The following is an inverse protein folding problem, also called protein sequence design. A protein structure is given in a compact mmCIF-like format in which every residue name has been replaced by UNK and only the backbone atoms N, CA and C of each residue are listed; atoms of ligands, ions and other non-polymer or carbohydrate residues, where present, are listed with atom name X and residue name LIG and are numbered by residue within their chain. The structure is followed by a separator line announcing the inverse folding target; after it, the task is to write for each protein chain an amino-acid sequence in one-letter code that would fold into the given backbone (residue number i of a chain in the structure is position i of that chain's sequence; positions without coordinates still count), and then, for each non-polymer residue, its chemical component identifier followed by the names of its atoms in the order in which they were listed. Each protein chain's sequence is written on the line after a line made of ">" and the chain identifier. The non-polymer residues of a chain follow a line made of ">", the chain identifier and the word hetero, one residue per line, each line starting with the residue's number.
data_IF_151509985052
#
_entry.id   IF_151509985052
#
_cell.length_a   1.000
_cell.length_b   1.000
_cell.length_c   1.000
_cell.angle_alpha   90.00
_cell.angle_beta   90.00
_cell.angle_gamma   90.00
#
_symmetry.space_group_name_H-M   'P 1'
#
loop_
_entity.id
_entity.type
_entity.pdbx_description
1 polymer ?
#
# COMPACT_ATOMS: atom_id res chain seq x y z
N UNK A 1 -10.45 34.10 -9.11
CA UNK A 1 -9.17 34.04 -9.13
C UNK A 1 -9.02 32.77 -10.38
N UNK A 2 -9.34 34.23 -11.78
CA UNK A 2 -9.57 33.21 -12.79
C UNK A 2 -8.14 33.28 -13.53
N UNK A 3 -6.58 33.93 -13.25
CA UNK A 3 -5.82 33.54 -14.12
C UNK A 3 -4.64 33.08 -13.34
N UNK A 4 -4.49 32.19 -12.21
CA UNK A 4 -3.46 31.71 -11.59
C UNK A 4 -3.03 30.12 -11.62
N UNK A 5 -4.43 29.57 -12.93
CA UNK A 5 -3.94 28.28 -13.25
C UNK A 5 -2.96 28.19 -14.21
N UNK A 6 -1.74 27.21 -14.47
CA UNK A 6 -1.10 27.26 -15.18
C UNK A 6 -1.43 26.52 -16.47
N UNK A 7 -1.13 27.58 -17.60
CA UNK A 7 -2.13 26.89 -19.13
C UNK A 7 -1.07 26.22 -19.86
N UNK A 8 0.16 26.20 -19.71
CA UNK A 8 1.42 25.34 -20.20
C UNK A 8 1.02 24.01 -20.50
N UNK A 9 0.84 23.55 -21.60
CA UNK A 9 0.53 22.24 -22.33
C UNK A 9 0.86 21.11 -21.25
N UNK A 10 1.88 21.08 -20.69
CA UNK A 10 2.54 20.42 -19.67
C UNK A 10 2.32 20.07 -18.48
N UNK A 11 1.21 21.09 -18.12
CA UNK A 11 0.70 20.77 -16.67
C UNK A 11 -1.00 19.95 -16.85
N UNK A 12 -1.02 20.12 -17.73
CA UNK A 12 -2.57 18.97 -18.58
C UNK A 12 -2.16 17.00 -18.81
N UNK A 13 -1.64 17.34 -19.68
CA UNK A 13 -0.51 16.41 -20.02
C UNK A 13 0.44 15.58 -19.74
N UNK A 14 0.37 14.18 -19.89
CA UNK A 14 0.91 12.85 -19.89
C UNK A 14 2.25 12.73 -20.93
N UNK A 15 3.32 12.81 -20.14
CA UNK A 15 3.88 12.28 -18.82
C UNK A 15 4.40 13.17 -17.90
N UNK A 16 4.24 14.49 -18.12
CA UNK A 16 5.31 15.88 -17.12
C UNK A 16 4.15 15.96 -16.46
N UNK A 17 2.98 16.05 -16.55
CA UNK A 17 2.25 16.11 -15.18
C UNK A 17 2.73 15.24 -14.08
N UNK A 18 2.74 14.18 -14.75
CA UNK A 18 3.18 12.69 -13.91
C UNK A 18 4.55 12.72 -13.48
N UNK A 19 5.25 13.03 -14.00
CA UNK A 19 6.52 13.36 -13.60
C UNK A 19 6.49 14.56 -12.72
N UNK A 20 5.97 15.73 -12.79
CA UNK A 20 5.95 16.51 -11.73
C UNK A 20 5.44 15.85 -10.62
N UNK A 21 3.90 15.28 -10.26
CA UNK A 21 3.49 14.53 -9.79
C UNK A 21 4.78 14.00 -8.69
N UNK A 22 5.62 12.90 -8.99
CA UNK A 22 6.70 12.22 -8.58
C UNK A 22 7.81 12.88 -8.54
N UNK A 23 8.23 13.97 -8.84
CA UNK A 23 9.11 14.60 -8.84
C UNK A 23 9.02 15.80 -7.19
N UNK A 24 7.91 16.14 -6.89
CA UNK A 24 6.79 16.57 -5.76
C UNK A 24 6.90 15.45 -4.75
N UNK A 25 6.39 14.52 -4.95
CA UNK A 25 6.57 13.22 -3.79
C UNK A 25 7.24 12.56 -3.49
N UNK A 26 8.61 12.26 -4.47
CA UNK A 26 9.49 11.39 -4.01
C UNK A 26 10.09 12.64 -3.09
N UNK A 27 9.91 13.84 -3.50
CA UNK A 27 11.16 15.15 -2.83
C UNK A 27 10.85 15.25 -1.64
N UNK A 28 9.40 15.15 -1.46
CA UNK A 28 8.46 15.38 0.01
C UNK A 28 8.80 14.05 0.83
N UNK A 29 8.44 12.88 0.21
CA UNK A 29 9.02 11.69 1.28
C UNK A 29 10.25 11.26 1.45
N UNK A 30 11.58 11.55 0.74
CA UNK A 30 13.10 12.19 1.28
C UNK A 30 13.25 13.13 2.20
N UNK A 31 12.45 14.01 2.08
CA UNK A 31 12.60 15.47 2.62
C UNK A 31 11.93 14.58 4.30
N UNK A 32 10.86 14.33 4.26
CA UNK A 32 10.13 13.82 5.67
C UNK A 32 11.37 12.65 6.51
N UNK A 33 12.15 11.79 5.27
CA UNK A 33 12.67 10.06 6.04
C UNK A 33 13.89 10.80 6.43
N UNK A 34 14.64 12.02 6.17
CA UNK A 34 15.77 13.06 6.57
C UNK A 34 15.44 13.86 7.80
N UNK A 35 14.38 13.56 8.86
CA UNK A 35 14.22 13.78 9.77
C UNK A 35 14.42 13.10 11.03
N UNK A 36 14.09 11.57 10.38
CA UNK A 36 14.35 10.25 11.76
C UNK A 36 15.79 10.07 11.62
N UNK A 37 15.75 9.47 12.44
CA UNK A 37 17.14 8.06 12.93
C UNK A 37 15.99 6.83 12.34
N UNK A 38 17.23 5.46 12.24
CA UNK A 38 16.26 4.53 11.62
C UNK A 38 15.68 4.20 12.62
N UNK A 39 15.65 3.96 13.95
CA UNK A 39 14.50 3.20 14.90
C UNK A 39 13.37 3.56 15.24
N UNK A 40 13.23 4.97 15.15
CA UNK A 40 12.04 5.89 14.59
C UNK A 40 11.64 5.57 13.99
N UNK A 41 12.19 5.60 12.40
CA UNK A 41 11.61 5.42 11.35
C UNK A 41 11.01 4.04 11.06
N UNK A 42 12.34 2.96 11.47
CA UNK A 42 11.21 1.51 11.50
C UNK A 42 10.13 1.55 12.58
N UNK A 43 10.06 2.26 13.77
CA UNK A 43 9.13 2.05 14.84
C UNK A 43 7.90 2.79 14.75
N UNK A 44 7.76 3.48 15.31
CA UNK A 44 6.30 4.08 15.47
C UNK A 44 6.00 4.96 14.60
N UNK A 45 7.25 5.27 13.54
CA UNK A 45 6.90 6.53 12.64
C UNK A 45 6.34 5.54 11.77
N UNK A 46 6.71 4.33 11.22
CA UNK A 46 5.64 2.71 10.12
C UNK A 46 4.42 2.93 10.54
N UNK A 47 4.05 2.87 11.97
CA UNK A 47 3.08 2.51 12.69
C UNK A 47 2.05 3.91 12.20
N UNK A 48 2.52 4.45 12.70
CA UNK A 48 1.74 5.87 11.78
C UNK A 48 1.50 5.74 10.68
N UNK A 49 2.11 6.26 9.69
CA UNK A 49 2.33 6.27 8.40
C UNK A 49 1.53 5.09 8.04
N UNK A 50 1.30 3.85 8.51
CA UNK A 50 0.66 2.46 7.78
C UNK A 50 -0.52 3.11 8.50
N UNK A 51 -1.38 3.73 9.24
CA UNK A 51 -2.38 4.06 10.05
C UNK A 51 -3.18 4.69 9.03
N UNK A 52 -2.77 5.74 8.54
CA UNK A 52 -3.10 6.84 7.21
C UNK A 52 -3.96 6.10 6.35
N UNK A 53 -3.74 4.79 5.72
CA UNK A 53 -3.54 4.60 4.32
C UNK A 53 -4.95 4.05 4.78
N UNK A 54 -4.91 3.03 5.32
CA UNK A 54 -6.65 3.00 5.09
C UNK A 54 -7.65 3.82 5.17
N UNK A 55 -8.00 4.75 5.53
CA UNK A 55 -8.50 6.21 5.71
C UNK A 55 -8.63 6.67 4.22
N UNK A 56 -7.15 6.75 3.95
CA UNK A 56 -6.90 7.19 2.68
C UNK A 56 -7.49 6.69 1.31
N UNK A 57 -7.52 5.24 1.78
CA UNK A 57 -7.94 4.23 0.36
C UNK A 57 -9.73 4.43 0.58
N UNK A 58 -10.07 5.13 1.61
CA UNK A 58 -11.50 5.04 2.22
C UNK A 58 -11.58 6.20 1.44
N UNK A 59 -11.44 7.77 1.57
CA UNK A 59 -11.25 9.28 0.97
C UNK A 59 -10.99 8.24 -0.35
N UNK A 60 -10.14 8.34 -0.77
CA UNK A 60 -9.68 8.02 -2.57
C UNK A 60 -10.77 7.40 -3.45
N UNK A 61 -11.13 6.14 -2.66
CA UNK A 61 -11.70 5.13 -3.82
C UNK A 61 -13.34 4.62 -2.75
N UNK A 62 -13.24 4.68 -1.76
CA UNK A 62 -14.38 3.94 -0.91
C UNK A 62 -15.60 4.79 -1.28
N UNK A 63 -15.30 6.33 -0.56
CA UNK A 63 -16.39 7.12 -0.85
C UNK A 63 -16.00 8.28 -1.98
N UNK A 64 -16.05 7.67 -3.28
CA UNK A 64 -15.67 8.22 -4.43
C UNK A 64 -15.18 10.08 -4.73
N UNK A 65 -13.57 9.33 -4.42
CA UNK A 65 -12.81 10.89 -4.68
C UNK A 65 -12.78 11.87 -3.18
N UNK A 66 -13.27 11.63 -2.47
CA UNK A 66 -13.56 12.75 -0.80
C UNK A 66 -15.00 13.10 -1.66
N UNK A 67 -16.27 12.68 -1.97
CA UNK A 67 -17.58 13.03 -1.46
C UNK A 67 -17.63 12.78 -0.20
N UNK A 68 -17.43 12.07 0.56
CA UNK A 68 -17.13 11.97 2.06
C UNK A 68 -15.78 12.25 2.60
N UNK A 69 -15.36 13.10 3.79
CA UNK A 69 -16.62 14.11 4.27
C UNK A 69 -17.01 15.17 3.50
N UNK A 70 -17.76 15.67 3.37
CA UNK A 70 -18.87 16.47 2.03
C UNK A 70 -17.59 17.96 2.51
N UNK A 71 -17.15 17.97 1.26
CA UNK A 71 -16.38 19.45 0.88
C UNK A 71 -16.69 20.24 -0.22
N UNK A 72 -18.06 20.24 -0.65
CA UNK A 72 -18.94 20.90 -1.46
C UNK A 72 -18.80 22.66 -0.91
N UNK A 73 -19.21 23.56 -1.95
CA UNK A 73 -17.80 24.62 -2.14
C UNK A 73 -16.55 25.03 -1.27
N UNK A 74 -15.72 24.31 -1.40
CA UNK A 74 -14.13 24.44 -1.16
C UNK A 74 -13.52 24.40 -2.02
N UNK A 75 -13.16 25.17 -2.69
CA UNK A 75 -11.90 24.81 -3.87
C UNK A 75 -10.55 24.88 -3.20
N UNK A 76 -9.44 24.50 -3.97
CA UNK A 76 -8.34 24.01 -3.74
C UNK A 76 -7.36 25.48 -3.28
N UNK A 77 -6.79 25.74 -2.23
CA UNK A 77 -6.30 24.30 -1.43
C UNK A 77 -6.95 24.11 0.06
N UNK A 78 -7.41 24.82 0.25
CA UNK A 78 -8.68 24.71 1.13
C UNK A 78 -9.54 23.06 1.18
N UNK A 79 -10.03 22.96 0.04
CA UNK A 79 -10.60 21.15 0.56
C UNK A 79 -9.29 20.37 0.52
N UNK A 80 -7.89 20.51 -0.17
CA UNK A 80 -7.08 19.54 -0.08
C UNK A 80 -6.64 19.42 1.59
N UNK A 81 -6.74 20.47 2.17
CA UNK A 81 -5.82 20.58 3.75
C UNK A 81 -7.15 20.10 4.44
N UNK A 82 -8.49 20.14 4.61
CA UNK A 82 -9.84 19.66 5.30
C UNK A 82 -10.00 18.25 5.33
N UNK A 83 -9.45 17.31 3.69
CA UNK A 83 -9.18 16.20 3.48
C UNK A 83 -8.07 15.85 4.20
N UNK A 84 -6.91 16.24 3.93
CA UNK A 84 -5.80 15.60 4.49
C UNK A 84 -5.44 15.60 6.05
N UNK A 85 -6.59 16.69 6.61
CA UNK A 85 -6.52 17.29 8.27
C UNK A 85 -7.00 15.94 8.59
N UNK A 86 -8.11 15.61 7.71
CA UNK A 86 -9.25 14.62 8.39
C UNK A 86 -8.90 13.40 8.38
N UNK A 87 -7.76 12.97 7.06
CA UNK A 87 -6.65 11.54 7.05
C UNK A 87 -5.86 11.50 8.37
N UNK A 88 -5.08 12.42 8.29
CA UNK A 88 -4.18 12.39 9.47
C UNK A 88 -4.56 12.40 11.12
N UNK A 89 -5.95 12.99 11.06
CA UNK A 89 -6.27 12.81 12.77
C UNK A 89 -7.03 11.14 12.58
N UNK A 90 -7.85 10.79 11.85
CA UNK A 90 -8.26 9.69 12.02
C UNK A 90 -7.41 8.35 12.04
N UNK A 91 -6.06 8.82 10.89
CA UNK A 91 -4.90 7.73 11.65
C UNK A 91 -3.85 8.35 12.41
N UNK A 92 -3.84 9.09 13.13
CA UNK A 92 -3.17 9.41 14.19
C UNK A 92 -3.84 8.54 15.64
N UNK A 93 -5.38 8.95 15.20
CA UNK A 93 -6.36 8.11 16.01
C UNK A 93 -6.12 6.15 15.77
N UNK A 94 -6.12 6.28 15.05
CA UNK A 94 -6.47 4.56 14.47
C UNK A 94 -4.58 4.03 15.02
N UNK A 95 -3.47 4.66 14.53
CA UNK A 95 -2.06 4.56 15.41
C UNK A 95 -2.46 4.24 16.97
N UNK A 96 -2.92 5.58 17.35
CA UNK A 96 -3.19 5.41 19.15
C UNK A 96 -3.83 3.67 19.38
N UNK A 97 -5.16 3.83 19.02
CA UNK A 97 -5.53 2.71 19.27
C UNK A 97 -4.72 1.31 19.00
N UNK A 98 -4.14 0.93 17.64
CA UNK A 98 -3.27 -0.11 17.34
C UNK A 98 -2.32 -0.04 18.75
N UNK A 99 -1.38 0.63 18.98
CA UNK A 99 -0.33 1.30 19.55
C UNK A 99 -0.59 0.74 21.23
N UNK A 100 -1.93 1.31 21.84
CA UNK A 100 -2.45 0.87 23.37
C UNK A 100 -2.66 -0.51 23.29
N UNK A 101 -4.20 -0.57 22.36
CA UNK A 101 -4.43 -2.03 22.55
C UNK A 101 -3.97 -3.52 22.02
N UNK A 102 -2.99 -3.07 20.99
CA UNK A 102 -2.10 -3.86 20.76
C UNK A 102 -0.30 -4.35 21.18
N UNK A 103 -0.27 -3.39 21.89
CA UNK A 103 1.30 -3.88 22.45
C UNK A 103 1.73 -2.82 23.49
N UNK A 104 0.35 -2.51 24.01
CA UNK A 104 0.52 -1.66 25.32
C UNK A 104 1.61 -0.56 25.57
N UNK A 105 1.28 0.08 24.84
CA UNK A 105 1.89 1.45 24.90
C UNK A 105 3.55 1.28 23.58
N UNK A 106 4.23 0.25 23.52
CA UNK A 106 5.27 0.55 22.68
C UNK A 106 5.09 -0.41 21.19
N UNK A 107 5.78 0.24 20.49
CA UNK A 107 5.83 -0.43 18.79
C UNK A 107 6.96 -1.38 18.72
N UNK A 108 5.83 -2.42 18.50
CA UNK A 108 6.25 -3.92 18.41
C UNK A 108 6.14 -4.61 16.42
N UNK A 109 7.14 -5.37 16.38
CA UNK A 109 7.12 -5.61 15.07
C UNK A 109 5.79 -6.27 14.44
N UNK A 110 5.17 -6.58 15.47
CA UNK A 110 3.64 -7.52 15.41
C UNK A 110 2.19 -6.51 15.17
N UNK A 111 3.06 -5.10 15.66
CA UNK A 111 2.29 -3.59 15.78
C UNK A 111 2.39 -3.34 14.29
N UNK A 112 3.26 -3.09 13.85
CA UNK A 112 3.50 -2.45 12.54
C UNK A 112 3.33 -3.58 11.31
N UNK A 113 3.47 -4.75 11.35
CA UNK A 113 2.96 -6.05 10.37
C UNK A 113 1.51 -5.92 10.55
N UNK A 114 0.76 -5.69 11.28
CA UNK A 114 -0.61 -5.62 11.98
C UNK A 114 -1.04 -4.60 10.84
N UNK A 115 -0.56 -3.12 11.16
CA UNK A 115 -1.02 -1.63 9.93
C UNK A 115 -0.78 -2.35 8.83
N UNK A 116 0.13 -2.54 8.22
CA UNK A 116 0.59 -3.13 7.43
C UNK A 116 -0.59 -4.05 6.46
N UNK A 117 -0.55 -4.75 7.29
CA UNK A 117 -1.81 -5.86 7.07
C UNK A 117 -3.43 -5.42 6.68
N UNK A 118 -3.70 -4.86 7.61
CA UNK A 118 -4.55 -3.64 7.68
C UNK A 118 -4.91 -3.19 6.14
N UNK A 119 -3.98 -2.10 6.25
CA UNK A 119 -3.73 -2.01 4.37
C UNK A 119 -3.80 -2.73 3.71
N UNK A 120 -3.84 -3.66 3.62
CA UNK A 120 -3.84 -4.62 2.77
C UNK A 120 -5.23 -5.44 2.62
N UNK A 121 -5.84 -5.84 3.53
CA UNK A 121 -7.44 -6.10 3.92
C UNK A 121 -8.19 -5.06 3.31
N UNK A 122 -8.29 -4.00 3.94
CA UNK A 122 -8.96 -2.28 3.20
C UNK A 122 -8.80 -2.54 1.46
N UNK A 123 -7.56 -2.70 0.71
CA UNK A 123 -7.62 -2.77 -0.33
C UNK A 123 -8.94 -3.77 -0.99
N UNK A 124 -8.31 -4.59 -0.47
CA UNK A 124 -9.50 -6.11 -0.53
C UNK A 124 -10.75 -5.68 -0.31
N UNK A 125 -11.31 -5.39 0.47
CA UNK A 125 -12.59 -4.78 0.91
C UNK A 125 -13.22 -4.03 0.07
N UNK A 126 -12.54 -2.82 -0.54
CA UNK A 126 -12.69 -1.64 -0.84
C UNK A 126 -12.87 -2.31 -3.31
N UNK A 127 -11.47 -3.02 -3.47
CA UNK A 127 -10.90 -3.32 -4.76
C UNK A 127 -12.20 -4.30 -5.06
N UNK A 128 -12.02 -5.66 -4.53
CA UNK A 128 -12.67 -7.29 -4.60
C UNK A 128 -14.06 -6.73 -4.24
N UNK A 129 -14.17 -6.37 -2.97
CA UNK A 129 -15.52 -6.37 -1.89
C UNK A 129 -16.44 -5.20 -3.01
N UNK A 130 -15.99 -4.20 -3.42
CA UNK A 130 -16.69 -2.91 -3.30
C UNK A 130 -17.66 -2.69 -2.45
N UNK A 131 -17.03 -2.50 -1.25
CA UNK A 131 -17.46 -2.34 0.27
C UNK A 131 -19.08 -2.97 0.73
N UNK A 132 -18.79 -4.20 -0.19
CA UNK A 132 -19.90 -5.01 0.49
C UNK A 132 -19.05 -6.21 2.17
N UNK A 133 -20.45 -6.09 2.79
CA UNK A 133 -21.65 -5.99 2.70
C UNK A 133 -22.22 -5.15 2.94
N UNK A 134 -21.79 -3.65 3.34
CA UNK A 134 -22.34 -2.31 3.52
C UNK A 134 -22.77 -1.45 2.43
N UNK A 135 -22.09 -1.70 1.39
CA UNK A 135 -22.26 -1.46 0.03
C UNK A 135 -23.85 -0.66 -0.02
N UNK A 136 -25.09 -1.05 0.60
CA UNK A 136 -26.30 -0.52 0.72
C UNK A 136 -26.51 0.60 1.44
N UNK A 137 -25.42 1.17 2.43
CA UNK A 137 -25.58 1.78 3.50
C UNK A 137 -25.34 3.06 2.85
N UNK A 138 -25.74 4.08 3.42
CA UNK A 138 -25.05 5.49 3.09
C UNK A 138 -23.12 5.74 3.17
N UNK A 139 -23.44 6.25 2.04
CA UNK A 139 -21.75 6.51 1.80
C UNK A 139 -20.82 6.57 3.00
N UNK A 140 -21.17 7.64 3.75
CA UNK A 140 -20.25 7.44 5.08
C UNK A 140 -20.39 6.28 6.45
N UNK A 141 -21.55 5.58 6.19
CA UNK A 141 -21.89 4.58 6.55
C UNK A 141 -20.92 3.16 6.80
N UNK A 142 -20.92 3.44 5.17
CA UNK A 142 -20.56 2.00 4.27
C UNK A 142 -19.17 2.13 4.42
N UNK A 143 -18.21 3.27 4.46
CA UNK A 143 -16.75 3.16 4.61
C UNK A 143 -16.70 2.84 5.83
N UNK A 144 -17.36 3.43 7.15
CA UNK A 144 -16.72 3.09 8.32
C UNK A 144 -16.81 1.94 8.78
N UNK A 145 -17.94 1.14 8.51
CA UNK A 145 -18.21 -0.16 8.98
C UNK A 145 -17.26 -0.78 7.95
N UNK A 146 -16.90 -0.89 6.67
CA UNK A 146 -15.89 -1.67 5.99
C UNK A 146 -14.22 -1.23 6.66
N UNK A 147 -13.91 0.04 7.27
CA UNK A 147 -12.71 0.58 8.45
C UNK A 147 -12.63 -0.61 9.22
N UNK A 148 -13.92 -0.51 10.03
CA UNK A 148 -14.11 -1.49 11.24
C UNK A 148 -13.99 -2.98 11.04
N UNK A 149 -14.75 -3.32 10.29
CA UNK A 149 -14.26 -4.42 9.25
C UNK A 149 -12.89 -4.87 9.07
N UNK A 150 -11.93 -3.84 8.15
CA UNK A 150 -10.98 -4.35 7.72
C UNK A 150 -9.85 -4.55 9.77
N UNK A 151 -10.01 -3.69 10.26
CA UNK A 151 -9.31 -3.85 11.38
C UNK A 151 -9.64 -5.41 12.39
N UNK A 152 -11.09 -5.37 12.43
CA UNK A 152 -11.27 -6.68 13.27
C UNK A 152 -11.14 -7.98 12.95
N UNK A 153 -11.16 -8.12 11.27
CA UNK A 153 -10.91 -8.99 10.36
C UNK A 153 -9.35 -9.09 10.32
N UNK A 154 -8.13 -8.54 10.22
CA UNK A 154 -7.31 -8.44 10.31
C UNK A 154 -6.31 -8.80 11.86
N UNK A 155 -7.49 -8.35 12.74
CA UNK A 155 -7.07 -8.79 14.25
C UNK A 155 -7.18 -10.10 14.09
N UNK A 156 -8.26 -10.85 13.72
CA UNK A 156 -8.71 -12.44 14.19
C UNK A 156 -7.63 -12.96 13.00
N UNK A 157 -7.20 -12.40 11.66
CA UNK A 157 -6.17 -13.14 10.62
C UNK A 157 -4.98 -13.22 11.02
N UNK A 158 -4.24 -12.24 12.01
CA UNK A 158 -3.22 -12.20 12.62
C UNK A 158 -2.63 -12.74 13.34
N UNK A 159 -3.93 -12.84 14.34
CA UNK A 159 -3.65 -14.21 15.78
C UNK A 159 -4.05 -15.69 15.24
N UNK A 160 -4.63 -16.05 14.16
CA UNK A 160 -5.12 -16.99 13.66
C UNK A 160 -3.68 -17.86 12.43
N UNK A 161 -2.76 -16.41 11.70
CA UNK A 161 -2.50 -17.13 11.03
C UNK A 161 -0.45 -16.87 11.14
N UNK A 162 -0.41 -15.86 11.68
CA UNK A 162 0.57 -15.08 11.89
C UNK A 162 1.40 -15.84 13.54
N UNK A 163 2.46 -16.18 13.40
CA UNK A 163 3.48 -16.48 14.58
C UNK A 163 4.78 -15.38 14.12
N UNK A 164 5.30 -14.85 15.44
CA UNK A 164 5.82 -13.94 15.78
C UNK A 164 7.03 -14.53 16.71
N UNK A 165 7.03 -16.02 16.82
CA UNK A 165 8.02 -16.79 17.76
C UNK A 165 8.94 -16.60 17.27
N UNK A 166 9.73 -17.15 15.99
CA UNK A 166 10.74 -16.91 15.39
C UNK A 166 10.88 -15.91 14.44
N UNK A 167 12.12 -15.31 14.46
CA UNK A 167 12.63 -15.15 13.36
C UNK A 167 13.51 -15.99 12.33
N UNK A 168 13.16 -16.15 11.41
CA UNK A 168 13.54 -17.65 10.71
C UNK A 168 14.73 -17.28 9.47
N UNK A 169 14.98 -16.71 9.62
CA UNK A 169 15.94 -15.87 8.16
C UNK A 169 16.84 -14.67 8.83
N UNK A 170 17.71 -14.85 9.51
CA UNK A 170 17.86 -13.65 10.10
C UNK A 170 18.66 -12.71 9.73
N UNK A 171 19.78 -13.05 8.72
CA UNK A 171 20.68 -12.90 7.74
C UNK A 171 20.36 -12.26 6.22
N UNK A 172 18.95 -12.70 6.17
CA UNK A 172 18.74 -12.20 5.07
C UNK A 172 18.73 -13.36 3.78
N UNK A 173 19.50 -14.64 4.05
CA UNK A 173 19.44 -15.54 2.97
C UNK A 173 19.10 -16.87 3.33
N UNK A 174 18.67 -17.45 2.36
CA UNK A 174 17.72 -18.89 2.38
C UNK A 174 18.40 -19.84 3.32
N UNK A 175 19.67 -19.75 3.29
CA UNK A 175 20.39 -20.87 4.21
C UNK A 175 21.48 -19.89 5.31
N UNK A 176 20.38 -19.87 6.17
CA UNK A 176 21.08 -18.78 7.49
C UNK A 176 21.93 -18.93 7.94
N UNK A 177 23.47 -18.42 7.91
CA UNK A 177 24.43 -18.67 8.66
C UNK A 177 24.49 -18.60 10.29
N UNK A 178 23.04 -18.02 10.43
CA UNK A 178 22.72 -18.02 11.84
C UNK A 178 21.35 -18.66 12.43
N UNK A 179 21.15 -19.08 13.40
CA UNK A 179 20.13 -20.35 13.18
C UNK A 179 18.66 -19.45 13.66
N UNK A 180 17.30 -19.57 13.74
CA UNK A 180 16.23 -18.80 13.76
C UNK A 180 16.78 -18.88 15.45
N UNK A 181 16.30 -17.28 15.74
CA UNK A 181 16.29 -16.55 16.70
C UNK A 181 14.76 -16.30 17.34
N UNK A 182 14.60 -16.49 18.43
CA UNK A 182 13.06 -16.14 19.23
C UNK A 182 13.69 -15.22 19.85
N UNK A 183 12.70 -14.20 19.32
CA UNK A 183 12.35 -12.88 19.97
C UNK A 183 11.63 -13.15 21.34
N UNK A 184 10.92 -13.74 21.45
CA UNK A 184 9.76 -13.34 22.70
C UNK A 184 9.87 -14.66 23.81
N UNK A 185 11.35 -15.37 23.76
CA UNK A 185 11.72 -16.27 24.74
C UNK A 185 12.13 -15.62 25.59
N UNK A 186 12.26 -16.22 26.75
CA UNK A 186 13.16 -15.61 28.18
C UNK A 186 14.47 -15.48 27.71
N UNK A 187 14.90 -14.47 27.47
CA UNK A 187 16.60 -13.71 27.78
C UNK A 187 16.38 -13.22 25.68
N UNK A 188 15.26 -13.07 25.29
CA UNK A 188 15.45 -12.65 24.01
C UNK A 188 14.59 -11.15 23.99
N UNK A 189 15.67 -10.61 23.38
CA UNK A 189 14.78 -8.91 23.24
C UNK A 189 14.22 -8.22 23.50
N UNK A 190 12.55 -9.12 23.30
CA UNK A 190 11.49 -8.81 23.44
C UNK A 190 10.47 -9.82 23.94
N UNK A 191 11.12 -10.40 25.10
CA UNK A 191 10.54 -11.48 25.95
C UNK A 191 9.68 -10.49 27.12
N UNK A 192 9.93 -9.19 27.46
CA UNK A 192 8.90 -8.71 28.16
C UNK A 192 7.46 -8.84 27.66
N UNK A 193 7.53 -8.86 26.26
CA UNK A 193 6.20 -8.76 25.31
C UNK A 193 5.37 -10.29 24.80
N UNK A 194 5.95 -11.29 25.46
CA UNK A 194 6.11 -12.67 24.98
C UNK A 194 4.35 -12.73 24.99
N UNK A 195 3.51 -12.82 26.09
CA UNK A 195 2.10 -13.02 26.11
C UNK A 195 1.04 -12.34 25.42
N UNK A 196 1.74 -11.25 24.99
CA UNK A 196 0.96 -10.67 23.64
C UNK A 196 1.17 -10.87 22.26
N UNK A 197 2.30 -11.17 22.16
CA UNK A 197 3.33 -11.73 20.82
C UNK A 197 2.00 -12.83 20.41
N UNK A 198 1.68 -12.92 18.73
CA UNK A 198 0.61 -13.69 18.34
C UNK A 198 1.27 -14.92 18.18
N UNK A 199 0.90 -16.45 17.98
CA UNK A 199 1.91 -17.65 17.42
C UNK A 199 0.81 -18.24 16.56
N UNK A 200 0.32 -17.61 16.06
CA UNK A 200 -0.33 -18.29 14.66
C UNK A 200 -0.11 -19.24 13.79
N UNK A 201 -0.20 -19.57 12.97
CA UNK A 201 0.23 -21.13 12.15
C UNK A 201 1.57 -21.03 11.16
N UNK A 202 1.51 -20.14 10.91
CA UNK A 202 2.31 -19.59 9.75
C UNK A 202 3.49 -18.87 10.51
N UNK A 203 5.13 -18.84 10.25
CA UNK A 203 5.90 -17.88 10.55
C UNK A 203 5.48 -16.26 10.09
N UNK A 204 5.53 -15.44 10.86
CA UNK A 204 4.78 -14.27 10.27
C UNK A 204 5.50 -13.22 8.77
N UNK A 205 6.99 -13.61 8.77
CA UNK A 205 7.74 -13.50 7.47
C UNK A 205 6.93 -14.29 6.46
N UNK A 206 6.88 -15.25 6.48
CA UNK A 206 6.27 -16.11 5.27
C UNK A 206 4.82 -15.67 5.25
N UNK A 207 3.92 -15.15 6.07
CA UNK A 207 2.53 -14.98 6.20
C UNK A 207 2.60 -13.55 5.44
N UNK A 208 3.10 -12.39 5.69
CA UNK A 208 3.06 -11.49 5.66
C UNK A 208 3.61 -10.98 3.85
N UNK A 209 4.59 -11.86 3.16
CA UNK A 209 5.15 -12.06 2.30
C UNK A 209 4.20 -12.58 1.20
N UNK A 210 3.48 -13.36 1.50
CA UNK A 210 2.36 -14.30 0.95
C UNK A 210 1.45 -13.06 0.61
N UNK A 211 0.94 -12.83 1.82
CA UNK A 211 -0.11 -12.02 2.03
C UNK A 211 -0.34 -10.64 1.14
N UNK A 212 1.16 -9.81 1.21
CA UNK A 212 1.32 -8.96 0.46
C UNK A 212 1.45 -9.31 -1.16
N UNK A 213 1.98 -10.39 -1.90
CA UNK A 213 1.73 -11.14 -2.95
C UNK A 213 0.19 -10.88 -3.50
N UNK A 214 -0.76 -11.66 -2.78
CA UNK A 214 -1.45 -11.18 -2.84
C UNK A 214 -2.33 -10.05 -3.20
N UNK A 215 -1.74 -8.69 -2.45
CA UNK A 215 -2.23 -7.68 -2.52
C UNK A 215 -1.18 -6.91 -4.10
N UNK A 216 -0.06 -7.38 -4.48
CA UNK A 216 0.12 -7.17 -6.25
C UNK A 216 -1.01 -7.65 -7.11
N UNK A 217 -1.66 -9.40 -6.67
CA UNK A 217 -2.22 -9.34 -8.11
C UNK A 217 -3.44 -9.09 -7.97
N UNK A 218 -4.03 -8.54 -6.73
CA UNK A 218 -4.82 -7.45 -6.66
C UNK A 218 -5.01 -6.59 -8.04
N UNK A 219 -4.00 -5.62 -7.40
CA UNK A 219 -3.49 -4.68 -8.09
C UNK A 219 -3.40 -5.10 -9.64
N UNK A 220 -2.04 -5.74 -10.05
CA UNK A 220 -2.70 -6.54 -11.66
C UNK A 220 -3.97 -6.27 -12.31
N UNK A 221 -4.62 -7.43 -11.78
CA UNK A 221 -6.61 -7.06 -11.88
C UNK A 221 -6.75 -5.58 -12.12
N UNK A 222 -6.35 -4.72 -11.38
CA UNK A 222 -6.90 -3.60 -11.32
C UNK A 222 -6.63 -2.75 -12.62
N UNK A 223 -5.15 -2.51 -12.48
CA UNK A 223 -4.02 -2.28 -14.27
C UNK A 223 -5.46 -3.27 -15.37
N UNK A 224 -5.41 -4.55 -15.08
CA UNK A 224 -6.45 -4.79 -16.42
C UNK A 224 -6.73 -4.73 -16.21
N UNK A 225 -8.29 -3.85 -15.60
CA UNK A 225 -9.43 -3.49 -15.50
C UNK A 225 -10.22 -4.68 -15.24
N UNK A 226 -9.87 -5.09 -14.56
CA UNK A 226 -10.21 -6.40 -13.97
C UNK A 226 -10.63 -8.09 -15.14
N UNK A 227 -9.35 -7.47 -16.23
CA UNK A 227 -9.17 -9.00 -17.10
C UNK A 227 -9.36 -10.49 -16.45
N UNK A 228 -9.70 -11.02 -16.98
CA UNK A 228 -10.72 -11.27 -17.73
C UNK A 228 -12.50 -11.63 -17.17
N UNK A 229 -11.88 -10.95 -16.04
CA UNK A 229 -13.44 -11.44 -14.84
C UNK A 229 -14.60 -10.39 -15.62
N UNK A 230 -14.01 -9.24 -16.03
CA UNK A 230 -15.01 -8.56 -16.40
C UNK A 230 -15.67 -8.72 -17.93
N UNK A 231 -15.44 -10.16 -18.86
CA UNK A 231 -15.90 -11.27 -19.36
C UNK A 231 -17.34 -11.57 -18.76
N UNK A 232 -17.71 -11.64 -17.65
CA UNK A 232 -18.34 -12.08 -17.20
C UNK A 232 -19.39 -11.83 -16.06
N UNK A 233 -20.40 -11.19 -16.92
CA UNK A 233 -21.33 -10.15 -16.02
C UNK A 233 -21.68 -11.04 -13.85
N UNK A 234 -22.12 -12.11 -14.60
CA UNK A 234 -22.09 -13.00 -13.81
C UNK A 234 -21.21 -12.74 -12.29
N UNK A 235 -20.11 -13.03 -12.61
CA UNK A 235 -18.89 -12.94 -11.52
C UNK A 235 -18.86 -11.56 -11.46
N UNK A 236 -18.62 -10.40 -11.44
CA UNK A 236 -18.70 -9.05 -11.78
C UNK A 236 -19.74 -8.46 -10.51
N UNK A 237 -20.35 -9.42 -9.86
CA UNK A 237 -21.11 -8.79 -8.29
C UNK A 237 -20.96 -9.36 -7.34
N UNK A 238 -20.87 -8.32 -6.30
CA UNK A 238 -20.64 -8.80 -5.27
C UNK A 238 -21.95 -9.87 -4.35
N UNK A 239 -21.78 -10.57 -3.93
CA UNK A 239 -20.19 -10.79 -3.40
C UNK A 239 -19.09 -11.81 -4.31
N UNK A 240 -19.59 -12.13 -5.51
CA UNK A 240 -19.24 -12.89 -6.18
C UNK A 240 -18.16 -12.71 -6.81
N UNK A 241 -17.77 -11.74 -7.09
CA UNK A 241 -16.59 -10.74 -7.36
C UNK A 241 -15.32 -10.98 -6.62
N UNK A 242 -15.92 -10.48 -4.82
CA UNK A 242 -14.30 -10.34 -3.99
C UNK A 242 -14.28 -11.78 -3.90
N UNK A 243 -15.01 -12.74 -3.56
CA UNK A 243 -14.71 -14.27 -4.17
C UNK A 243 -14.11 -14.55 -4.47
N UNK A 244 -14.19 -14.86 -5.83
CA UNK A 244 -13.51 -15.24 -6.60
C UNK A 244 -12.12 -14.47 -6.82
N UNK A 245 -11.77 -13.36 -6.64
CA UNK A 245 -10.66 -13.01 -6.79
C UNK A 245 -9.96 -12.68 -5.41
N UNK A 246 -10.74 -12.76 -4.46
CA UNK A 246 -9.55 -13.37 -3.32
C UNK A 246 -8.93 -14.92 -3.76
N UNK A 247 -9.58 -15.38 -4.07
CA UNK A 247 -9.21 -17.07 -5.00
C UNK A 247 -8.32 -17.14 -5.30
N UNK A 248 -8.67 -16.40 -6.54
CA UNK A 248 -7.29 -16.19 -7.73
C UNK A 248 -6.53 -15.59 -6.83
N UNK A 249 -6.26 -14.23 -6.27
CA UNK A 249 -4.91 -13.94 -5.81
C UNK A 249 -4.20 -14.80 -4.84
N UNK A 250 -5.09 -15.84 -4.30
CA UNK A 250 -4.73 -16.81 -3.15
C UNK A 250 -3.72 -17.72 -3.50
N UNK A 251 -4.20 -18.66 -4.98
CA UNK A 251 -3.77 -18.95 -6.11
C UNK A 251 -2.59 -18.40 -6.76
N UNK A 252 -2.65 -17.14 -7.59
CA UNK A 252 -1.73 -17.02 -8.02
C UNK A 252 -0.14 -16.37 -6.88
N UNK A 253 -0.67 -15.98 -5.52
CA UNK A 253 0.45 -15.63 -4.77
C UNK A 253 1.03 -16.91 -4.52
N UNK A 254 0.43 -18.38 -4.04
CA UNK A 254 1.04 -19.33 -3.93
C UNK A 254 1.65 -20.27 -4.94
N UNK A 255 1.54 -19.86 -6.33
CA UNK A 255 2.46 -19.50 -7.36
C UNK A 255 3.96 -19.11 -7.14
N UNK A 256 3.04 -17.63 -7.24
CA UNK A 256 4.72 -17.21 -7.20
C UNK A 256 5.31 -17.20 -5.65
N UNK A 257 4.97 -17.62 -5.06
CA UNK A 257 5.63 -18.08 -3.69
C UNK A 257 6.43 -19.73 -3.89
N UNK A 258 5.48 -20.62 -4.35
CA UNK A 258 6.15 -21.89 -4.96
C UNK A 258 7.62 -21.56 -5.57
N UNK A 259 7.55 -20.53 -6.89
CA UNK A 259 8.70 -19.86 -7.69
C UNK A 259 9.63 -19.40 -6.64
N UNK A 260 9.42 -18.40 -6.04
CA UNK A 260 10.32 -17.28 -5.81
C UNK A 260 11.35 -18.04 -4.42
N UNK A 261 10.03 -18.50 -3.63
CA UNK A 261 10.51 -18.90 -2.30
C UNK A 261 10.98 -20.47 -2.10
N UNK A 262 10.33 -21.22 -2.90
CA UNK A 262 10.53 -22.53 -2.95
C UNK A 262 11.75 -22.96 -3.94
N UNK A 263 11.83 -22.73 -5.08
CA UNK A 263 11.88 -23.46 -6.50
C UNK A 263 13.37 -22.31 -6.60
N UNK A 264 13.72 -20.93 -6.86
CA UNK A 264 14.69 -19.91 -6.06
C UNK A 264 15.66 -19.39 -5.46
N UNK A 265 14.82 -20.20 -4.03
CA UNK A 265 15.61 -20.06 -2.69
C UNK A 265 15.44 -18.52 -2.03
N UNK A 266 14.67 -17.41 -2.53
CA UNK A 266 15.04 -16.45 -1.75
C UNK A 266 13.76 -15.98 -0.77
N UNK A 267 14.65 -15.65 0.06
CA UNK A 267 14.21 -15.56 1.75
C UNK A 267 13.14 -14.84 1.21
N UNK A 268 12.02 -14.91 2.18
CA UNK A 268 10.44 -14.23 2.42
C UNK A 268 10.35 -12.32 2.03
N UNK A 269 11.23 -12.30 3.37
CA UNK A 269 11.22 -10.35 3.27
C UNK A 269 11.75 -9.66 2.03
N UNK A 270 12.80 -10.32 1.46
CA UNK A 270 13.37 -10.14 0.21
C UNK A 270 12.30 -10.17 -0.76
N UNK A 271 11.68 -11.33 -0.58
CA UNK A 271 10.73 -11.87 -1.85
C UNK A 271 9.85 -10.94 -1.79
N UNK A 272 9.43 -10.36 -0.46
CA UNK A 272 8.17 -8.84 -0.35
C UNK A 272 8.82 -7.80 -0.91
N UNK A 273 10.06 -7.51 -0.75
CA UNK A 273 11.12 -6.37 -1.19
C UNK A 273 10.81 -5.99 -2.82
N UNK A 274 11.31 -7.46 -3.42
CA UNK A 274 10.79 -7.38 -4.69
C UNK A 274 9.32 -7.00 -5.34
N UNK A 275 8.85 -8.02 -4.35
CA UNK A 275 7.07 -7.51 -4.72
C UNK A 275 6.52 -5.80 -3.94
N UNK A 276 7.25 -5.05 -3.16
CA UNK A 276 7.09 -3.90 -2.87
C UNK A 276 7.67 -2.73 -4.26
N UNK A 277 8.69 -3.31 -5.03
CA UNK A 277 9.21 -2.81 -5.46
C UNK A 277 8.29 -2.78 -7.12
N UNK A 278 7.97 -3.74 -7.25
CA UNK A 278 6.90 -3.64 -8.90
C UNK A 278 5.64 -3.22 -8.08
N UNK A 279 4.67 -3.52 -6.85
CA UNK A 279 3.85 -2.53 -7.01
C UNK A 279 3.97 -1.03 -6.57
N UNK A 280 4.62 -0.43 -6.21
CA UNK A 280 5.56 0.96 -6.34
C UNK A 280 4.79 1.70 -7.28
N UNK A 281 6.08 0.68 -8.97
CA UNK A 281 5.69 0.93 -9.79
C UNK A 281 4.56 1.04 -10.96
N UNK A 282 3.59 -0.22 -10.16
CA UNK A 282 2.46 -0.40 -10.87
C UNK A 282 1.59 0.95 -9.98
N UNK A 283 1.73 1.18 -8.91
CA UNK A 283 0.67 2.62 -8.44
C UNK A 283 1.11 3.45 -8.76
N UNK A 284 2.59 4.02 -9.57
CA UNK A 284 2.98 4.72 -9.92
C UNK A 284 2.25 5.44 -11.59
N UNK A 285 2.45 4.32 -12.05
CA UNK A 285 1.82 3.88 -13.59
C UNK A 285 0.27 4.51 -13.40
N UNK A 286 -0.49 3.84 -12.09
CA UNK A 286 -2.04 4.27 -12.03
C UNK A 286 -2.39 5.27 -11.33
N UNK A 287 -1.97 5.79 -10.53
CA UNK A 287 -2.14 6.96 -9.75
C UNK A 287 -1.39 8.59 -10.59
N UNK A 288 0.35 8.46 -10.82
CA UNK A 288 0.67 9.63 -11.35
C UNK A 288 0.90 9.67 -12.34
N UNK A 289 0.86 8.88 -13.27
CA UNK A 289 1.20 8.31 -15.03
C UNK A 289 -0.44 8.08 -15.41
N UNK A 290 -1.53 8.21 -14.50
CA UNK A 290 -3.07 7.72 -15.21
C UNK A 290 -3.03 6.55 -15.74
N UNK A 291 -2.52 5.80 -16.14
CA UNK A 291 -2.02 4.28 -16.94
C UNK A 291 -1.49 4.62 -18.39
N UNK A 292 -0.66 6.06 -19.09
CA UNK A 292 -0.46 6.38 -19.91
C UNK A 292 1.20 6.05 -20.01
N UNK A 293 1.52 5.22 -21.03
CA UNK A 293 1.16 5.16 -22.22
C UNK A 293 -0.07 4.22 -22.41
N UNK A 294 -0.21 2.99 -21.77
CA UNK A 294 -1.65 2.07 -22.22
C UNK A 294 -2.57 2.51 -22.35
N UNK A 295 -3.03 3.67 -21.73
CA UNK A 295 -4.15 3.93 -21.63
C UNK A 295 -4.64 4.56 -23.40
N UNK A 296 -3.90 4.57 -24.15
CA UNK A 296 -3.93 5.15 -25.94
C UNK A 296 -4.12 3.69 -26.98
N UNK A 297 -3.67 2.34 -26.14
CA UNK A 297 -3.92 0.88 -26.14
C UNK A 297 -5.47 0.52 -26.48
N UNK A 298 -6.02 -0.27 -26.50
CA UNK A 298 -7.05 -1.45 -26.63
C UNK A 298 -6.75 -2.52 -25.71
N UNK A 299 -7.74 -2.40 -24.44
CA UNK A 299 -7.88 -3.65 -23.77
C UNK A 299 -7.64 -5.00 -24.14
N UNK A 300 -6.65 -5.26 -23.26
CA UNK A 300 -6.16 -5.69 -22.19
C UNK A 300 -5.11 -5.61 -22.61
N UNK A 301 -4.59 -5.06 -23.62
CA UNK A 301 -2.82 -4.50 -24.27
C UNK A 301 -2.54 -3.67 -23.43
N UNK A 302 -3.45 -2.53 -23.35
CA UNK A 302 -2.70 -1.31 -22.50
C UNK A 302 -2.89 -1.48 -20.81
N UNK A 303 -3.32 -3.00 -20.50
CA UNK A 303 -2.49 -2.70 -19.04
C UNK A 303 -1.09 -3.61 -19.21
N UNK A 304 -1.34 -4.23 -19.53
CA UNK A 304 -0.26 -5.42 -19.82
C UNK A 304 1.03 -4.40 -20.11
N UNK A 305 1.25 -3.27 -21.53
CA UNK A 305 2.35 -2.35 -21.41
C UNK A 305 2.23 -1.26 -20.11
N UNK A 306 1.43 -1.46 -19.33
CA UNK A 306 2.00 -0.44 -18.29
C UNK A 306 2.49 -1.56 -16.77
N UNK A 307 1.70 -2.85 -17.01
CA UNK A 307 2.68 -3.88 -16.17
C UNK A 307 4.35 -3.59 -16.43
N UNK A 308 4.35 -4.11 -17.69
CA UNK A 308 6.10 -4.20 -17.80
C UNK A 308 6.78 -2.76 -17.95
N UNK A 309 6.10 -1.49 -18.05
CA UNK A 309 6.71 -0.48 -17.82
C UNK A 309 7.04 -0.05 -15.70
N UNK A 310 5.95 -0.32 -15.76
CA UNK A 310 5.74 -0.80 -13.94
C UNK A 310 7.22 -1.09 -13.72
N UNK A 311 7.44 -2.33 -14.10
CA UNK A 311 8.75 -3.49 -13.52
C UNK A 311 9.87 -2.51 -13.90
N UNK A 312 9.98 -1.78 -14.82
CA UNK A 312 11.02 -1.00 -15.02
C UNK A 312 11.04 0.50 -14.04
N UNK A 313 10.05 0.66 -14.15
CA UNK A 313 10.33 1.84 -13.05
C UNK A 313 10.26 1.45 -11.72
N UNK A 314 9.83 0.30 -10.99
CA UNK A 314 9.93 -0.31 -9.81
C UNK A 314 12.11 -0.74 -9.48
N UNK A 315 12.14 -1.36 -10.62
CA UNK A 315 13.66 -1.72 -10.57
C UNK A 315 14.72 -0.36 -10.02
N UNK A 316 14.15 0.79 -11.67
CA UNK A 316 14.97 2.09 -10.99
C UNK A 316 14.55 2.60 -9.91
N UNK A 317 13.44 2.72 -9.25
CA UNK A 317 13.10 3.67 -7.90
C UNK A 317 13.76 2.44 -7.44
N UNK A 318 13.96 1.15 -7.03
CA UNK A 318 14.43 0.29 -5.94
C UNK A 318 15.84 1.11 -5.50
N UNK A 319 16.99 1.41 -7.07
CA UNK A 319 18.50 1.58 -6.79
C UNK A 319 18.26 3.27 -6.17
N UNK A 320 17.76 4.05 -6.73
CA UNK A 320 17.18 5.37 -6.06
C UNK A 320 16.83 5.89 -4.85
N UNK A 321 15.89 4.95 -4.07
CA UNK A 321 15.99 4.71 -3.12
C UNK A 321 16.77 4.35 -2.22
N UNK A 322 17.27 3.06 -2.59
CA UNK A 322 18.60 2.19 -1.65
C UNK A 322 20.04 3.30 -1.67
N UNK A 323 20.28 4.28 -2.85
CA UNK A 323 21.18 5.26 -2.53
C UNK A 323 20.90 6.32 -2.04
N UNK A 324 19.75 6.66 -1.91
CA UNK A 324 19.27 7.39 -0.66
C UNK A 324 19.32 6.84 0.99
N UNK A 325 18.92 5.99 0.95
CA UNK A 325 18.83 5.45 1.88
C UNK A 325 20.19 5.09 2.80
N UNK A 326 21.20 4.44 1.99
CA UNK A 326 22.41 4.40 2.38
C UNK A 326 23.08 5.75 2.74
N UNK A 327 22.90 6.85 1.76
CA UNK A 327 23.79 7.98 2.08
C UNK A 327 22.71 8.99 3.54
N UNK A 328 21.73 8.38 4.01
CA UNK A 328 21.31 9.17 5.20
C UNK A 328 21.38 7.83 6.00
N UNK A 329 21.35 6.65 6.05
CA UNK A 329 21.07 5.84 7.54
C UNK A 329 22.48 4.93 7.49
N UNK A 330 23.54 5.06 6.70
CA UNK A 330 24.75 4.49 6.45
C UNK A 330 24.60 2.99 6.40
N UNK A 331 25.21 2.09 5.14
CA UNK A 331 25.36 1.08 4.84
C UNK A 331 25.29 -0.01 6.05
N UNK A 332 25.56 0.45 6.80
CA UNK A 332 25.60 -0.70 8.66
C UNK A 332 24.13 -0.54 8.87
N UNK A 333 23.85 0.79 8.92
CA UNK A 333 22.19 1.23 9.33
C UNK A 333 21.21 -0.01 8.58
N UNK A 334 21.67 0.19 7.12
CA UNK A 334 20.76 -0.59 6.23
C UNK A 334 20.98 -2.13 6.11
N UNK A 335 21.91 -3.01 7.31
CA UNK A 335 22.29 -3.94 6.93
C UNK A 335 20.81 -5.12 7.17
N UNK A 336 20.20 -6.42 6.69
CA UNK A 336 19.25 -6.89 6.83
C UNK A 336 18.79 -7.20 8.66
N UNK A 337 16.95 -6.79 8.97
CA UNK A 337 16.47 -6.90 7.60
C UNK A 337 15.63 -5.58 7.59
N UNK A 338 16.70 -4.50 8.26
CA UNK A 338 16.57 -2.77 8.25
C UNK A 338 16.54 -2.68 6.77
N UNK A 339 17.19 -2.79 6.03
CA UNK A 339 17.05 -2.18 4.30
C UNK A 339 15.69 -2.70 3.73
N UNK A 340 14.88 -3.75 4.10
CA UNK A 340 13.65 -4.13 3.60
C UNK A 340 12.42 -3.32 3.90
N UNK A 341 12.88 -2.86 5.69
CA UNK A 341 11.74 -2.34 6.20
C UNK A 341 11.90 -0.45 5.91
N UNK A 342 13.04 -0.25 5.45
CA UNK A 342 13.05 1.01 5.03
C UNK A 342 12.77 1.59 3.62
N UNK A 343 13.55 0.69 2.71
CA UNK A 343 12.80 0.95 1.38
C UNK A 343 11.62 0.49 0.77
N UNK A 344 10.46 -0.60 2.08
CA UNK A 344 9.34 -0.62 2.04
C UNK A 344 8.15 0.97 2.51
N UNK A 345 8.96 1.43 3.74
CA UNK A 345 8.18 2.59 4.32
C UNK A 345 8.50 3.84 3.71
N UNK A 346 9.75 4.16 2.94
CA UNK A 346 9.74 4.95 1.52
C UNK A 346 9.11 5.23 0.54
N UNK A 347 8.89 3.91 -0.36
CA UNK A 347 8.53 3.47 -1.26
C UNK A 347 6.83 3.33 -1.10
N UNK A 348 6.40 3.25 0.06
CA UNK A 348 4.85 2.60 0.01
C UNK A 348 4.50 3.12 0.89
N UNK A 349 5.07 3.29 2.23
CA UNK A 349 4.14 3.91 3.35
C UNK A 349 4.43 5.38 3.59
N UNK A 350 5.09 6.38 2.62
CA UNK A 350 5.19 7.18 2.56
C UNK A 350 5.25 8.10 1.16
N UNK A 351 5.64 7.21 0.20
CA UNK A 351 5.55 7.80 -1.48
C UNK A 351 4.16 7.55 -1.65
N UNK A 352 3.64 6.56 -1.42
CA UNK A 352 2.57 5.78 -2.71
C UNK A 352 1.35 6.88 -1.41
N UNK A 353 1.18 7.43 -0.38
CA UNK A 353 0.12 7.80 0.45
C UNK A 353 0.10 9.42 0.04
N UNK A 354 1.73 9.69 -0.11
CA UNK A 354 1.68 11.21 -0.77
C UNK A 354 1.40 11.50 -2.34
N UNK A 355 0.96 9.94 -3.35
CA UNK A 355 0.68 9.87 -4.52
C UNK A 355 -0.62 10.33 -4.58
N UNK A 356 -1.87 9.14 -3.57
CA UNK A 356 -2.83 8.71 -3.44
C UNK A 356 -3.38 10.40 -2.58
N UNK A 357 -2.89 11.14 -1.84
CA UNK A 357 -3.25 12.65 -1.47
C UNK A 357 -3.06 13.61 -2.29
N UNK A 358 -1.87 13.59 -3.52
CA UNK A 358 -1.63 14.59 -4.30
C UNK A 358 -2.74 14.43 -5.29
N UNK A 359 -3.23 12.63 -5.92
CA UNK A 359 -4.06 12.78 -7.04
C UNK A 359 -5.35 13.24 -6.54
N UNK A 360 -6.11 12.13 -5.28
CA UNK A 360 -7.30 12.11 -4.85
C UNK A 360 -7.53 13.11 -3.93
N UNK A 361 -6.80 13.72 -3.31
CA UNK A 361 -6.95 15.11 -2.39
C UNK A 361 -7.00 15.89 -2.85
N UNK A 362 -6.04 16.55 -3.54
CA UNK A 362 -5.49 17.54 -4.04
C UNK A 362 -5.89 18.12 -5.15
N UNK A 363 -6.19 16.94 -6.04
CA UNK A 363 -6.98 16.78 -7.64
C UNK A 363 -5.48 17.31 -8.27
N UNK A 364 -4.19 17.09 -7.95
CA UNK A 364 -2.74 17.81 -8.66
C UNK A 364 -2.73 19.16 -8.17
N UNK A 365 -3.41 20.20 -7.69
CA UNK A 365 -3.10 21.19 -7.19
C UNK A 365 -1.78 21.52 -6.56
N UNK A 366 -0.99 22.39 -7.49
CA UNK A 366 -0.98 23.48 -8.00
C UNK A 366 -0.83 23.33 -9.46
N UNK A 367 -1.59 22.47 -10.06
CA UNK A 367 -1.50 22.14 -11.44
C UNK A 367 -3.14 22.02 -11.69
N UNK A 368 -3.29 22.59 -12.75
CA UNK A 368 -4.79 22.30 -12.97
C UNK A 368 -5.52 20.95 -12.79
N UNK A 369 -6.75 20.46 -12.75
CA UNK A 369 -7.63 19.89 -12.40
C UNK A 369 -7.73 18.45 -13.64
N UNK A 370 -7.62 17.23 -13.42
CA UNK A 370 -7.18 16.35 -14.64
C UNK A 370 -8.35 16.72 -15.46
N UNK A 371 -8.95 16.35 -16.90
CA UNK A 371 -9.48 16.36 -17.67
C UNK A 371 -10.59 15.01 -17.30
N UNK A 372 -11.97 14.70 -16.73
CA UNK A 372 -12.42 13.86 -17.00
C UNK A 372 -12.16 12.62 -18.12
N UNK A 373 -11.82 11.16 -18.45
CA UNK A 373 -11.65 10.10 -18.96
C UNK A 373 -12.67 10.69 -20.03
N UNK A 374 -12.13 10.14 -21.34
CA UNK A 374 -13.06 10.30 -22.33
C UNK A 374 -14.32 9.08 -22.37
N UNK A 375 -15.33 9.75 -22.76
CA UNK A 375 -16.56 8.84 -22.42
C UNK A 375 -16.26 7.58 -23.05
N UNK A 376 -16.56 6.37 -22.35
CA UNK A 376 -16.80 5.38 -23.09
C UNK A 376 -17.32 5.35 -23.98
N UNK A 377 -16.55 4.87 -25.37
CA UNK A 377 -17.73 4.42 -26.74
C UNK A 377 -18.51 3.69 -26.32
N UNK A 378 -19.57 4.57 -26.22
CA UNK A 378 -21.46 3.85 -26.20
C UNK A 378 -21.57 2.19 -26.76
N UNK A 379 -21.37 1.45 -26.52
CA UNK A 379 -22.05 -0.15 -26.75
C UNK A 379 -22.67 0.14 -28.33
N UNK A 380 -22.11 0.23 -28.87
CA UNK A 380 -23.19 -0.30 -30.13
C UNK A 380 -24.06 -1.69 -30.65
#
# INVERSE_FOLDING_TARGET
>A
MGELTPTARWTITQPWRGLFGVAVTVGYAFLITTIFDLKTFNGYFTLLIMSFVPILVMVGMGWQRGTYPSTEGLQQPWRGMLLTAFVVLIGVIASYVILNFLSRGAAQPFTNVYAITVVITTFFLVIAFGLWPFNKLSLGASGWLTLLLAYVLMWYLLKLFFSFDLLSFPTGEYLSSVKAVPFYTQGGPLAPFADIAPSGFFRWECAIAFYFWMLIFLFVFAALDMWPLHKFPGIMKQPVLGIVLVIICVVLSAIAWGIGVSALKIEPLKFMLYGVCFLYGLLMMMVMFQMWPGRALPAPGAGFVNILIAIVIGIIAYYAYKAFAVWHFGDAGLKYPNNVFVLANMMLGLTFPAWACYGDIWDFWPLPPTPPPPDSPSPE
#
